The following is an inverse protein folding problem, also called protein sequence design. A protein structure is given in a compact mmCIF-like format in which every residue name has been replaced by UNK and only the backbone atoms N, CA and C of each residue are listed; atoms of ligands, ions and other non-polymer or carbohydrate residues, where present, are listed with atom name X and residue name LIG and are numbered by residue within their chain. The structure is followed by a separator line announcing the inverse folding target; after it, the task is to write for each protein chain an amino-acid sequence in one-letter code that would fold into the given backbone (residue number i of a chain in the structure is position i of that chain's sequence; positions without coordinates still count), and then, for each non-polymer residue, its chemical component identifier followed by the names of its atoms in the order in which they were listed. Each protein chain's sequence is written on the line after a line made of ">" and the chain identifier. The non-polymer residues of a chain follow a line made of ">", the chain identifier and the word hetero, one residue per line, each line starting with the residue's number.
data_IF_108623014745
#
_entry.id   IF_108623014745
#
_cell.length_a   1.000
_cell.length_b   1.000
_cell.length_c   1.000
_cell.angle_alpha   90.00
_cell.angle_beta   90.00
_cell.angle_gamma   90.00
#
_symmetry.space_group_name_H-M   'P 1'
#
loop_
_entity.id
_entity.type
_entity.pdbx_description
1 polymer ?
#
# COMPACT_ATOMS: atom_id res chain seq x y z
N UNK A 1 15.45 1.25 2.73
CA UNK A 1 15.76 0.59 2.53
C UNK A 1 15.62 -0.27 0.99
N UNK A 2 14.77 -0.46 0.58
CA UNK A 2 13.64 -1.01 0.11
C UNK A 2 13.64 -0.40 -1.94
N UNK A 3 13.48 0.91 -1.76
CA UNK A 3 14.05 2.14 -2.72
C UNK A 3 15.28 1.78 -3.02
N UNK A 4 16.12 1.90 -2.43
CA UNK A 4 17.59 2.02 -2.63
C UNK A 4 17.82 0.42 -3.00
N UNK A 5 17.52 -0.59 -2.45
CA UNK A 5 17.32 -1.73 -3.11
C UNK A 5 16.76 -2.17 -4.70
N UNK A 6 15.48 -1.64 -4.67
CA UNK A 6 14.82 -1.88 -6.35
C UNK A 6 15.56 -0.61 -7.42
N UNK A 7 16.04 0.53 -6.33
CA UNK A 7 17.08 1.49 -7.84
C UNK A 7 18.37 0.37 -8.37
N UNK A 8 18.93 -0.01 -7.05
CA UNK A 8 20.25 -0.76 -7.28
C UNK A 8 20.17 -2.09 -8.46
N UNK A 9 18.85 -3.00 -8.12
CA UNK A 9 18.32 -3.77 -8.66
C UNK A 9 17.64 -3.30 -10.41
N UNK A 10 17.57 -2.30 -10.77
CA UNK A 10 16.67 -1.62 -11.79
C UNK A 10 18.38 -1.56 -12.60
N UNK A 11 19.52 -0.39 -12.13
CA UNK A 11 20.62 -0.40 -12.76
C UNK A 11 21.25 -1.65 -12.93
N UNK A 12 21.08 -2.87 -12.31
CA UNK A 12 22.14 -3.69 -12.14
C UNK A 12 21.00 -4.69 -13.53
N UNK A 13 20.30 -4.74 -13.43
CA UNK A 13 18.98 -5.58 -14.27
C UNK A 13 19.11 -5.42 -15.37
N UNK A 14 19.28 -3.68 -15.81
CA UNK A 14 19.52 -3.57 -17.45
C UNK A 14 20.18 -4.10 -18.20
N UNK A 15 21.11 -4.91 -17.99
CA UNK A 15 21.43 -5.76 -19.11
C UNK A 15 21.05 -7.30 -19.15
N UNK A 16 20.41 -7.61 -18.07
CA UNK A 16 19.54 -9.06 -17.94
C UNK A 16 18.22 -9.41 -18.81
N UNK A 17 17.95 -10.03 -19.39
CA UNK A 17 16.81 -10.22 -20.43
C UNK A 17 15.22 -9.97 -19.23
N UNK A 18 14.35 -8.81 -19.79
CA UNK A 18 13.42 -8.80 -19.28
C UNK A 18 12.34 -9.86 -18.42
N UNK A 19 12.30 -11.04 -19.26
CA UNK A 19 11.56 -12.24 -19.47
C UNK A 19 12.10 -13.06 -18.10
N UNK A 20 13.65 -12.80 -17.76
CA UNK A 20 14.45 -13.10 -16.87
C UNK A 20 14.09 -12.57 -15.27
N UNK A 21 14.07 -11.34 -15.40
CA UNK A 21 13.12 -10.40 -14.10
C UNK A 21 12.02 -10.97 -13.88
N UNK A 22 11.15 -10.89 -14.65
CA UNK A 22 10.14 -11.48 -14.54
C UNK A 22 9.59 -12.54 -13.81
N UNK A 23 10.61 -13.25 -13.89
CA UNK A 23 10.63 -15.14 -13.44
C UNK A 23 10.72 -14.45 -12.66
N UNK A 24 12.26 -14.49 -11.85
CA UNK A 24 12.94 -13.80 -10.70
C UNK A 24 11.31 -13.35 -9.46
N UNK A 25 10.86 -12.55 -10.26
CA UNK A 25 10.03 -11.91 -9.30
C UNK A 25 8.74 -12.91 -8.75
N UNK A 26 8.22 -13.56 -9.46
CA UNK A 26 7.13 -14.25 -9.52
C UNK A 26 7.42 -15.41 -8.52
N UNK A 27 8.93 -16.14 -8.96
CA UNK A 27 9.20 -16.81 -7.82
C UNK A 27 9.33 -16.50 -6.44
N UNK A 28 10.03 -15.27 -6.19
CA UNK A 28 9.87 -14.65 -4.55
C UNK A 28 8.70 -14.26 -4.35
N UNK A 29 7.25 -13.81 -5.20
CA UNK A 29 5.89 -13.63 -4.60
C UNK A 29 5.51 -15.37 -4.38
N UNK A 30 5.77 -15.81 -5.06
CA UNK A 30 5.25 -17.53 -4.71
C UNK A 30 6.34 -18.12 -3.39
N UNK A 31 6.99 -17.77 -3.41
CA UNK A 31 7.84 -18.01 -2.00
C UNK A 31 7.25 -17.14 -1.00
N UNK A 32 7.47 -16.06 -1.19
CA UNK A 32 6.97 -14.96 0.07
C UNK A 32 5.36 -15.47 0.91
N UNK A 33 4.62 -16.21 -0.62
CA UNK A 33 2.67 -16.26 -0.22
C UNK A 33 3.06 -17.76 0.41
N UNK A 34 3.84 -18.47 0.02
CA UNK A 34 3.80 -20.01 1.03
C UNK A 34 4.29 -19.37 2.12
N UNK A 35 5.28 -18.49 2.51
CA UNK A 35 5.45 -18.38 4.07
C UNK A 35 4.11 -17.71 4.56
N UNK A 36 3.53 -16.90 3.93
CA UNK A 36 1.93 -16.44 4.51
C UNK A 36 1.39 -16.99 5.08
N UNK A 37 1.17 -18.20 4.25
CA UNK A 37 -0.38 -19.18 4.52
C UNK A 37 0.57 -20.37 5.68
N UNK A 38 2.12 -20.16 6.36
CA UNK A 38 2.58 -21.12 7.42
C UNK A 38 2.52 -20.68 8.51
N UNK A 39 2.87 -19.21 8.92
CA UNK A 39 3.15 -18.43 9.91
C UNK A 39 2.02 -17.86 10.66
N UNK A 40 2.53 -18.09 11.89
CA UNK A 40 1.40 -17.21 13.10
C UNK A 40 0.97 -15.41 13.08
N UNK A 41 -0.16 -15.24 13.14
CA UNK A 41 -1.10 -14.12 12.40
C UNK A 41 -0.18 -12.65 13.24
N UNK A 42 0.49 -12.63 14.28
CA UNK A 42 1.45 -11.66 14.66
C UNK A 42 2.71 -11.37 13.52
N UNK A 43 3.59 -12.66 13.33
CA UNK A 43 4.94 -12.56 12.73
C UNK A 43 4.64 -12.06 11.18
N UNK A 44 3.39 -12.35 10.76
CA UNK A 44 3.13 -12.03 9.13
C UNK A 44 2.58 -10.18 9.54
N UNK A 45 2.14 -9.68 10.10
CA UNK A 45 1.95 -8.88 10.51
C UNK A 45 3.17 -7.84 10.76
N UNK A 46 3.90 -7.96 11.35
CA UNK A 46 5.17 -7.07 12.02
C UNK A 46 6.47 -7.10 11.12
N UNK A 47 6.36 -8.12 10.36
CA UNK A 47 7.82 -8.87 9.14
C UNK A 47 7.46 -8.88 8.03
N UNK A 48 9.00 -7.66 7.87
CA UNK A 48 9.09 -7.38 6.23
C UNK A 48 8.74 -8.17 5.33
N UNK A 49 9.32 -9.72 5.63
CA UNK A 49 9.71 -10.63 4.99
C UNK A 49 8.33 -10.88 4.28
N UNK A 50 7.48 -11.28 4.72
CA UNK A 50 5.88 -11.63 4.60
C UNK A 50 5.06 -10.81 3.70
N UNK A 51 5.21 -8.91 4.10
CA UNK A 51 5.06 -8.32 2.74
C UNK A 51 5.53 -7.82 1.80
N UNK A 52 7.57 -8.31 2.10
CA UNK A 52 8.14 -8.05 0.17
C UNK A 52 7.47 -8.41 -1.27
N UNK A 53 6.46 -9.25 -0.72
CA UNK A 53 5.67 -9.75 -2.23
C UNK A 53 4.80 -8.53 -2.50
N UNK A 54 4.22 -7.99 -1.52
CA UNK A 54 3.25 -7.18 -1.89
C UNK A 54 3.72 -5.84 -2.85
N UNK A 55 5.38 -5.60 -2.39
CA UNK A 55 5.82 -4.21 -2.86
C UNK A 55 6.21 -4.69 -4.38
N UNK A 56 6.91 -5.98 -4.63
CA UNK A 56 7.22 -6.65 -6.22
C UNK A 56 6.16 -6.88 -6.92
N UNK A 57 4.58 -7.04 -6.27
CA UNK A 57 3.67 -7.16 -6.89
C UNK A 57 3.59 -5.60 -7.76
N UNK A 58 3.36 -4.47 -6.79
CA UNK A 58 3.05 -3.20 -7.05
C UNK A 58 4.14 -3.02 -7.93
N UNK A 59 5.57 -2.97 -8.15
CA UNK A 59 6.60 -2.97 -9.19
C UNK A 59 6.58 -3.85 -10.36
N UNK A 60 5.99 -5.10 -10.38
CA UNK A 60 5.74 -5.80 -11.38
C UNK A 60 4.52 -5.16 -12.59
N UNK A 61 3.75 -4.52 -11.74
CA UNK A 61 2.40 -3.96 -11.94
C UNK A 61 2.77 -2.60 -12.85
N UNK A 62 3.41 -1.73 -12.43
CA UNK A 62 4.02 -0.64 -12.79
C UNK A 62 4.70 -1.11 -14.02
N UNK A 63 5.82 -1.94 -13.83
CA UNK A 63 6.33 -2.40 -15.15
C UNK A 63 5.42 -2.67 -16.37
N UNK A 64 4.63 -3.44 -16.15
CA UNK A 64 3.84 -4.33 -16.98
C UNK A 64 2.51 -2.63 -17.64
N UNK A 65 2.22 -1.73 -17.14
CA UNK A 65 1.29 -0.95 -16.99
C UNK A 65 2.08 0.08 -18.26
N UNK A 66 3.10 0.50 -17.89
CA UNK A 66 3.76 1.03 -18.95
C UNK A 66 3.48 0.69 -20.21
N UNK A 67 3.11 -1.38 -20.52
CA UNK A 67 3.25 -1.66 -22.48
C UNK A 67 1.82 -1.87 -22.35
N UNK A 68 0.79 -1.72 -21.41
CA UNK A 68 -0.50 -2.02 -22.15
C UNK A 68 -1.63 -0.69 -21.84
N UNK A 69 -1.73 -0.36 -22.78
CA UNK A 69 -2.88 0.79 -23.24
C UNK A 69 -4.53 0.57 -23.35
N UNK A 70 -4.67 -0.39 -22.50
CA UNK A 70 -6.16 -1.07 -22.48
C UNK A 70 -6.33 -0.66 -21.07
N UNK A 71 -6.28 0.88 -20.79
CA UNK A 71 -7.22 1.45 -19.51
C UNK A 71 -8.33 1.44 -19.64
N UNK A 72 -9.44 1.10 -18.81
CA UNK A 72 -10.85 1.89 -18.68
C UNK A 72 -11.00 1.96 -17.70
N UNK A 73 -11.15 3.85 -17.49
CA UNK A 73 -12.02 4.26 -16.38
C UNK A 73 -13.11 3.12 -15.57
N UNK A 74 -14.10 2.72 -16.37
CA UNK A 74 -15.18 2.28 -15.29
C UNK A 74 -14.76 0.96 -14.68
N UNK A 75 -13.62 -0.12 -15.49
CA UNK A 75 -13.45 -1.05 -14.66
C UNK A 75 -12.43 -0.71 -13.30
N UNK A 76 -11.82 0.74 -13.59
CA UNK A 76 -11.24 1.35 -12.31
C UNK A 76 -11.90 1.55 -11.30
N UNK A 77 -13.22 2.19 -11.55
CA UNK A 77 -14.21 2.23 -10.26
C UNK A 77 -14.59 1.52 -9.70
N UNK A 78 -15.26 0.08 -10.58
CA UNK A 78 -15.61 -0.99 -10.01
C UNK A 78 -14.72 -1.84 -8.79
N UNK A 79 -13.29 -2.19 -9.50
CA UNK A 79 -12.44 -2.67 -8.71
C UNK A 79 -12.37 -1.81 -7.47
N UNK A 80 -12.53 -0.22 -7.51
CA UNK A 80 -12.51 0.55 -6.36
C UNK A 80 -13.55 0.59 -5.38
N UNK A 81 -15.28 0.13 -5.73
CA UNK A 81 -16.09 0.14 -5.09
C UNK A 81 -15.79 -1.40 -4.48
N UNK A 82 -15.56 -2.94 -5.37
CA UNK A 82 -15.07 -3.64 -4.82
C UNK A 82 -14.24 -3.95 -3.35
N UNK A 83 -13.06 -2.87 -3.57
CA UNK A 83 -12.25 -2.67 -2.22
C UNK A 83 -13.08 -2.11 -1.26
N UNK A 84 -13.54 -1.28 -1.29
CA UNK A 84 -14.63 -0.75 -0.24
C UNK A 84 -15.66 -1.86 0.35
N UNK A 85 -16.08 -2.30 -0.57
CA UNK A 85 -16.91 -3.55 0.08
C UNK A 85 -16.24 -4.61 0.95
N UNK A 86 -15.28 -5.04 0.49
CA UNK A 86 -13.88 -5.99 1.29
C UNK A 86 -13.59 -5.37 2.18
N UNK A 87 -13.10 -3.67 2.48
CA UNK A 87 -12.91 -3.39 3.75
C UNK A 87 -13.94 -3.09 4.59
N UNK A 88 -15.26 -3.04 4.54
CA UNK A 88 -16.54 -2.78 5.16
C UNK A 88 -17.23 -4.41 5.37
N UNK A 89 -16.35 -5.29 4.68
CA UNK A 89 -16.92 -7.44 5.13
C UNK A 89 -15.61 -7.50 5.96
N UNK A 90 -14.52 -6.84 6.33
CA UNK A 90 -13.06 -7.30 6.77
C UNK A 90 -13.47 -8.66 7.89
N UNK A 91 -14.55 -8.30 8.76
CA UNK A 91 -14.58 -9.21 9.73
C UNK A 91 -15.03 -10.55 9.56
N UNK A 92 -15.73 -10.62 8.44
CA UNK A 92 -16.19 -12.00 8.18
C UNK A 92 -14.96 -12.84 7.50
N UNK A 93 -13.90 -12.32 6.47
CA UNK A 93 -13.39 -12.83 5.81
C UNK A 93 -11.94 -13.42 6.59
N UNK A 94 -11.15 -14.03 6.33
CA UNK A 94 -10.02 -14.55 6.62
C UNK A 94 -9.00 -13.27 6.82
N UNK A 95 -7.99 -13.16 7.46
CA UNK A 95 -7.15 -11.92 7.53
C UNK A 95 -6.46 -12.36 6.15
N UNK A 96 -5.60 -13.46 6.12
CA UNK A 96 -4.63 -13.66 5.07
C UNK A 96 -5.28 -13.80 3.60
N UNK A 97 -6.77 -14.26 3.35
CA UNK A 97 -7.54 -13.84 2.14
C UNK A 97 -7.65 -12.26 2.15
N UNK A 98 -8.04 -11.48 3.05
CA UNK A 98 -8.13 -10.15 3.10
C UNK A 98 -6.55 -9.79 1.97
N UNK A 99 -5.59 -9.72 2.71
CA UNK A 99 -4.40 -9.18 2.24
C UNK A 99 -4.64 -9.77 0.58
N UNK A 100 -4.38 -11.14 1.04
CA UNK A 100 -4.20 -11.07 -0.77
C UNK A 100 -5.35 -10.48 -1.50
N UNK A 101 -6.47 -10.91 -1.11
CA UNK A 101 -7.40 -9.99 -2.37
C UNK A 101 -7.35 -8.11 -2.47
N UNK A 102 -6.96 -7.77 -1.32
CA UNK A 102 -6.79 -6.19 -0.89
C UNK A 102 -5.48 -5.95 -2.36
N UNK A 103 -4.61 -6.76 -1.95
CA UNK A 103 -3.53 -6.64 -3.24
C UNK A 103 -3.66 -6.80 -4.19
N UNK A 104 -4.36 -8.06 -4.61
CA UNK A 104 -4.32 -8.37 -5.73
C UNK A 104 -5.66 -6.98 -6.84
N UNK A 105 -6.46 -6.37 -5.82
CA UNK A 105 -7.54 -5.61 -6.50
C UNK A 105 -6.82 -4.19 -7.01
N UNK A 106 -5.92 -3.89 -5.09
CA UNK A 106 -5.13 -2.56 -5.83
C UNK A 106 -4.31 -2.54 -6.89
N UNK A 107 -3.68 -3.28 -7.19
CA UNK A 107 -2.73 -3.61 -8.32
C UNK A 107 -3.26 -3.80 -9.36
N UNK A 108 -5.01 -4.27 -9.92
CA UNK A 108 -5.33 -4.42 -10.81
C UNK A 108 -6.01 -2.79 -10.94
N UNK A 109 -6.24 -1.99 -9.82
CA UNK A 109 -6.61 -0.70 -9.82
C UNK A 109 -5.48 0.19 -10.69
N UNK A 110 -4.16 0.25 -10.05
CA UNK A 110 -3.41 1.36 -10.80
C UNK A 110 -3.21 0.41 -12.14
N UNK A 111 -3.43 -0.84 -12.37
CA UNK A 111 -3.15 -1.17 -14.07
C UNK A 111 -4.43 -0.69 -14.60
N UNK A 112 -5.43 -0.73 -14.75
CA UNK A 112 -6.60 -0.44 -15.15
C UNK A 112 -6.66 1.32 -15.06
N UNK A 113 -6.44 2.01 -14.12
CA UNK A 113 -7.00 3.31 -14.27
C UNK A 113 -6.50 4.64 -15.21
N UNK A 114 -7.28 5.26 -15.97
CA UNK A 114 -7.04 6.06 -16.91
C UNK A 114 -7.74 7.21 -16.30
N UNK A 115 -6.76 8.13 -16.96
CA UNK A 115 -6.80 9.40 -16.38
C UNK A 115 -8.15 9.94 -17.24
N UNK A 116 -8.75 10.22 -16.91
CA UNK A 116 -10.05 10.95 -17.95
C UNK A 116 -11.29 11.93 -16.58
N UNK A 117 -11.90 12.30 -17.08
CA UNK A 117 -13.00 13.61 -16.78
C UNK A 117 -13.83 12.94 -15.45
N UNK A 118 -13.53 11.72 -15.16
CA UNK A 118 -14.65 11.15 -14.16
C UNK A 118 -13.73 10.43 -13.21
N UNK A 119 -11.99 10.02 -13.90
CA UNK A 119 -10.89 9.60 -12.78
C UNK A 119 -10.39 10.61 -12.21
N UNK A 120 -10.02 12.13 -13.15
CA UNK A 120 -9.63 13.35 -12.03
C UNK A 120 -10.79 13.62 -11.19
N UNK A 121 -11.98 13.35 -11.14
CA UNK A 121 -13.18 14.28 -10.36
C UNK A 121 -12.73 13.17 -9.41
N UNK A 122 -12.80 11.70 -9.12
CA UNK A 122 -13.39 10.99 -8.09
C UNK A 122 -11.67 10.59 -7.78
N UNK A 123 -10.44 10.25 -8.30
CA UNK A 123 -9.17 9.84 -7.39
C UNK A 123 -8.27 11.41 -7.84
N UNK A 124 -8.59 12.47 -8.49
CA UNK A 124 -7.17 13.11 -8.17
C UNK A 124 -7.84 14.89 -7.95
N UNK A 125 -8.70 14.28 -6.53
CA UNK A 125 -9.27 15.64 -5.92
C UNK A 125 -7.62 16.14 -5.47
N UNK A 126 -7.94 17.32 -4.38
CA UNK A 126 -7.22 17.89 -3.89
C UNK A 126 -6.97 17.24 -2.97
N UNK A 127 -8.34 16.73 -2.07
CA UNK A 127 -8.45 16.27 -0.96
C UNK A 127 -8.05 15.08 -0.90
N UNK A 128 -7.51 13.64 -1.55
CA UNK A 128 -7.37 12.75 -2.12
C UNK A 128 -5.43 12.74 -2.09
N UNK A 129 -5.34 13.74 -2.95
CA UNK A 129 -3.97 13.99 -3.14
C UNK A 129 -3.50 14.77 -2.08
N UNK A 130 -4.05 15.19 -1.33
CA UNK A 130 -3.61 15.55 0.33
C UNK A 130 -2.67 14.21 1.26
N UNK A 131 -4.29 13.35 1.26
CA UNK A 131 -4.50 12.02 2.32
C UNK A 131 -3.04 11.54 1.39
N UNK A 132 -2.84 10.94 0.17
CA UNK A 132 -1.86 10.02 -0.48
C UNK A 132 -0.18 10.95 0.18
N UNK A 133 -0.59 11.83 -0.27
CA UNK A 133 0.78 12.74 0.25
C UNK A 133 1.62 12.07 1.91
N UNK A 134 -0.05 12.72 2.45
CA UNK A 134 0.54 12.21 4.19
C UNK A 134 0.27 10.68 4.62
N UNK A 135 0.10 10.18 3.89
CA UNK A 135 -0.50 8.54 3.67
C UNK A 135 1.12 7.79 4.79
N UNK A 136 2.21 8.32 4.01
CA UNK A 136 3.54 7.52 4.36
C UNK A 136 3.97 7.86 6.02
N UNK A 137 3.53 9.13 6.25
CA UNK A 137 4.12 9.91 7.47
C UNK A 137 3.25 9.18 8.52
N UNK A 138 1.97 9.48 7.64
CA UNK A 138 0.38 8.92 8.80
C UNK A 138 0.70 7.56 9.48
N UNK A 139 1.43 6.85 8.55
CA UNK A 139 1.51 5.65 8.71
C UNK A 139 3.07 4.84 9.64
N UNK A 140 4.12 6.07 9.62
CA UNK A 140 5.14 6.25 10.39
C UNK A 140 4.70 6.27 11.97
N UNK A 141 3.23 7.17 12.05
CA UNK A 141 3.45 8.02 13.48
C UNK A 141 2.25 6.94 13.77
N UNK A 142 1.59 6.24 13.43
CA UNK A 142 0.13 5.98 13.99
C UNK A 142 0.30 4.57 15.17
N UNK A 143 1.61 3.70 15.24
CA UNK A 143 1.89 3.07 15.78
C UNK A 143 2.43 4.05 17.48
N UNK A 144 3.20 4.51 17.15
CA UNK A 144 3.85 5.21 18.01
C UNK A 144 2.91 5.89 18.91
N UNK A 145 2.29 6.69 18.56
CA UNK A 145 1.37 7.70 19.32
C UNK A 145 0.08 6.95 19.60
N UNK A 146 0.01 6.07 18.99
CA UNK A 146 -1.00 4.86 19.88
C UNK A 146 -0.52 4.44 20.91
N UNK A 147 0.65 4.03 20.99
CA UNK A 147 1.45 3.16 21.91
C UNK A 147 1.41 3.92 23.04
N UNK A 148 2.40 5.17 23.20
CA UNK A 148 2.46 6.48 23.90
C UNK A 148 1.11 6.72 24.52
N UNK A 149 -0.01 7.19 23.84
CA UNK A 149 -1.35 7.05 24.41
C UNK A 149 -1.80 6.43 25.46
N UNK A 150 -1.85 5.21 25.32
CA UNK A 150 -2.06 3.91 26.19
C UNK A 150 -1.36 3.77 26.98
N UNK A 151 0.16 3.97 27.10
CA UNK A 151 1.13 4.39 28.50
C UNK A 151 1.05 5.69 29.38
N UNK A 152 0.09 6.55 28.76
CA UNK A 152 0.38 7.74 29.91
C UNK A 152 -1.08 8.76 29.85
N UNK A 153 -2.27 8.13 29.02
CA UNK A 153 -3.55 8.28 29.10
C UNK A 153 -4.63 6.94 29.46
N UNK A 154 -5.66 7.10 30.62
CA UNK A 154 -6.47 6.63 30.82
C UNK A 154 -7.63 6.58 29.84
N UNK A 155 -8.46 5.48 29.41
CA UNK A 155 -9.60 4.94 28.50
C UNK A 155 -10.25 5.92 28.75
N UNK A 156 -10.78 6.98 27.52
CA UNK A 156 -11.94 8.35 27.63
C UNK A 156 -12.30 8.02 26.67
N UNK A 157 -13.71 8.83 26.42
CA UNK A 157 -14.55 8.73 25.59
C UNK A 157 -14.22 9.53 23.84
N UNK A 158 -13.06 10.35 24.60
CA UNK A 158 -12.73 11.33 23.12
C UNK A 158 -11.26 10.40 22.34
N UNK A 159 -10.75 9.22 22.91
CA UNK A 159 -9.48 9.03 22.89
C UNK A 159 -9.35 8.51 21.29
N UNK A 160 -10.95 8.25 20.69
CA UNK A 160 -10.37 8.25 18.75
C UNK A 160 -9.82 9.11 18.66
N UNK A 161 -10.85 10.27 18.36
CA UNK A 161 -11.01 11.51 17.89
C UNK A 161 -9.62 12.23 18.46
N UNK A 162 -9.28 12.05 19.33
CA UNK A 162 -7.78 13.09 19.80
C UNK A 162 -6.60 12.48 19.17
N UNK A 163 -6.29 10.76 19.71
CA UNK A 163 -5.92 9.97 18.77
C UNK A 163 -5.59 10.69 17.65
N UNK A 164 -5.98 10.20 16.68
CA UNK A 164 -6.33 10.60 15.27
C UNK A 164 -5.85 12.19 14.87
N UNK A 165 -6.31 13.32 15.92
CA UNK A 165 -5.68 13.97 15.24
C UNK A 165 -4.44 14.71 15.72
N UNK A 166 -4.05 13.70 16.57
CA UNK A 166 -2.37 13.79 17.20
C UNK A 166 -1.89 13.14 15.78
N UNK A 167 -2.41 11.93 15.21
CA UNK A 167 -1.89 11.54 14.20
C UNK A 167 -1.46 12.32 13.04
N UNK A 168 -2.90 12.54 12.85
CA UNK A 168 -2.67 13.92 11.71
C UNK A 168 -2.12 15.11 11.74
N UNK A 169 -2.15 15.81 12.70
CA UNK A 169 -0.99 16.99 13.16
C UNK A 169 0.62 16.52 12.69
N UNK A 170 1.48 15.49 13.49
CA UNK A 170 2.49 14.35 13.22
C UNK A 170 3.19 14.72 12.09
N UNK A 171 1.75 13.84 11.41
CA UNK A 171 1.85 12.98 9.94
C UNK A 171 2.09 14.40 8.67
N UNK A 172 1.13 15.65 8.96
CA UNK A 172 1.28 16.71 7.73
C UNK A 172 2.63 17.68 8.77
N UNK A 173 3.22 17.55 10.09
CA UNK A 173 4.25 18.16 10.22
C UNK A 173 5.46 17.71 9.25
N UNK A 174 5.35 16.23 10.08
CA UNK A 174 6.53 15.29 8.85
C UNK A 174 6.51 15.50 7.55
N UNK A 175 5.32 15.25 6.47
CA UNK A 175 5.31 16.06 5.60
C UNK A 175 6.23 17.14 4.84
N UNK A 176 6.03 18.21 5.88
CA UNK A 176 6.31 19.44 4.85
C UNK A 176 7.73 19.62 5.40
N UNK A 177 8.43 19.42 6.96
CA UNK A 177 9.94 19.16 7.17
C UNK A 177 10.65 18.34 6.45
N UNK A 178 10.01 17.36 6.42
CA UNK A 178 11.10 16.23 5.76
C UNK A 178 11.15 15.74 4.99
N UNK A 179 9.61 15.07 4.51
CA UNK A 179 9.52 14.41 2.96
C UNK A 179 9.22 15.25 1.99
N UNK A 180 9.08 16.62 1.96
CA UNK A 180 9.05 17.62 1.01
C UNK A 180 9.99 18.18 0.74
N UNK A 181 11.57 18.53 1.57
CA UNK A 181 12.65 18.69 1.74
C UNK A 181 13.84 17.97 1.01
N UNK A 182 13.15 16.76 0.74
CA UNK A 182 14.45 15.26 0.68
C UNK A 182 13.76 14.99 -1.15
#
# INVERSE_FOLDING_TARGET
>A
LFPILFIFALKYFKKINQNITLILAIIIIGISLTYTFSSDRELIFYSLFFRFWQFLLGSLIFLVSIKIDKKNSLISILIFLSLIVLILKGNVVNNVTLILLSSILSSLFILFYKKNKYGEILFENKFLIFIGNISYSFYLWHLPIIYFYDLYFAENYFRIPLIFSIIITFSYLSFIYVEEKF
#
